data_IF_601813676199
#
_entry.id   IF_601813676199
#
_cell.length_a   1.000
_cell.length_b   1.000
_cell.length_c   1.000
_cell.angle_alpha   90.00
_cell.angle_beta   90.00
_cell.angle_gamma   90.00
#
_symmetry.space_group_name_H-M   'P 1'
#
loop_
_entity.id
_entity.type
_entity.pdbx_description
1 polymer ?
#
# COMPACT_ATOMS: atom_id res chain seq x y z
N UNK A 1 -12.88 -13.39 0.64
CA UNK A 1 -13.21 -14.04 1.58
C UNK A 1 -13.08 -12.67 2.65
N UNK A 2 -13.54 -13.11 3.81
CA UNK A 2 -13.82 -12.06 4.83
C UNK A 2 -13.90 -12.62 6.04
N UNK A 3 -13.28 -11.99 7.41
CA UNK A 3 -13.04 -12.27 8.78
C UNK A 3 -13.78 -11.41 9.43
N UNK A 4 -14.84 -12.19 10.73
CA UNK A 4 -14.65 -11.76 12.01
C UNK A 4 -14.47 -10.27 12.74
N UNK A 5 -13.20 -10.35 12.49
CA UNK A 5 -12.52 -9.41 13.26
C UNK A 5 -11.27 -9.05 13.12
N UNK A 6 -10.58 -7.94 13.07
CA UNK A 6 -9.49 -7.27 12.52
C UNK A 6 -8.24 -8.27 12.12
N UNK A 7 -7.58 -8.59 11.44
CA UNK A 7 -6.57 -8.91 11.80
C UNK A 7 -5.10 -8.10 11.69
N UNK A 8 -4.47 -8.64 12.56
CA UNK A 8 -3.17 -7.64 13.28
C UNK A 8 -2.14 -8.32 12.11
N UNK A 9 -0.93 -7.74 12.32
CA UNK A 9 0.38 -7.85 11.57
C UNK A 9 1.11 -8.87 12.05
N UNK A 10 1.81 -10.13 11.70
CA UNK A 10 2.85 -11.07 12.80
C UNK A 10 3.81 -11.16 12.20
N UNK A 11 4.71 -11.81 12.86
CA UNK A 11 5.85 -11.73 12.28
C UNK A 11 5.77 -12.99 11.26
N UNK A 12 6.34 -13.19 10.53
CA UNK A 12 6.04 -14.68 9.70
C UNK A 12 7.17 -15.33 9.49
N UNK A 13 8.70 -14.80 9.50
CA UNK A 13 9.73 -14.98 9.62
C UNK A 13 11.11 -13.89 10.17
N UNK A 14 12.99 -14.40 10.05
CA UNK A 14 13.55 -13.69 10.52
C UNK A 14 13.30 -12.22 9.46
N UNK A 15 13.40 -12.27 8.20
CA UNK A 15 13.09 -11.28 7.22
C UNK A 15 11.71 -10.53 6.62
N UNK A 16 10.66 -11.19 7.16
CA UNK A 16 9.18 -11.15 6.71
C UNK A 16 7.88 -11.02 7.97
N UNK A 17 7.18 -9.74 7.66
CA UNK A 17 5.77 -9.42 8.41
C UNK A 17 4.85 -9.93 7.35
N UNK A 18 3.60 -10.56 8.21
CA UNK A 18 2.52 -10.57 7.50
C UNK A 18 1.89 -9.81 8.11
N UNK A 19 0.76 -9.08 6.72
CA UNK A 19 0.59 -7.97 7.19
C UNK A 19 -1.21 -7.87 6.49
N UNK A 20 -2.34 -7.41 6.78
CA UNK A 20 -2.99 -7.57 6.00
C UNK A 20 -3.73 -5.82 5.54
N UNK A 21 -3.46 -6.03 4.68
CA UNK A 21 -4.10 -4.35 3.55
C UNK A 21 -4.84 -4.08 3.33
N UNK A 22 -5.42 -2.97 2.93
CA UNK A 22 -6.91 -2.48 2.12
C UNK A 22 -7.54 -2.63 2.81
N UNK A 23 -7.64 -2.98 4.93
CA UNK A 23 -9.03 -3.42 5.10
C UNK A 23 -10.37 -2.71 4.65
N UNK A 24 -11.16 -3.26 4.30
CA UNK A 24 -12.73 -2.71 4.31
C UNK A 24 -13.29 -3.52 4.99
N UNK A 25 -14.90 -2.99 5.80
CA UNK A 25 -16.21 -3.85 5.88
C UNK A 25 -16.61 -4.95 5.12
N UNK A 26 -17.03 -6.15 5.56
CA UNK A 26 -17.41 -7.10 4.93
C UNK A 26 -18.44 -7.58 5.08
N UNK A 27 -19.19 -8.69 4.52
CA UNK A 27 -19.88 -9.22 5.51
C UNK A 27 -19.22 -10.75 5.48
N UNK A 28 -19.48 -11.29 7.07
CA UNK A 28 -18.86 -12.65 6.88
C UNK A 28 -20.14 -13.56 7.53
N UNK A 29 -19.68 -14.42 6.98
CA UNK A 29 -20.75 -15.72 7.67
C UNK A 29 -19.92 -17.04 7.67
N UNK A 30 -19.88 -17.50 8.80
CA UNK A 30 -19.35 -18.48 9.44
C UNK A 30 -19.43 -20.31 8.56
N UNK A 31 -20.79 -20.63 8.28
CA UNK A 31 -21.35 -21.49 7.32
C UNK A 31 -22.52 -20.97 6.69
N UNK A 32 -22.95 -21.74 6.29
CA UNK A 32 -23.97 -21.63 4.86
C UNK A 32 -25.47 -21.55 6.38
N UNK A 33 -25.67 -21.86 7.16
CA UNK A 33 -26.45 -21.71 8.05
C UNK A 33 -26.44 -20.93 9.02
N UNK A 34 -25.48 -19.81 9.15
CA UNK A 34 -25.15 -18.65 10.17
C UNK A 34 -26.09 -17.75 9.29
N UNK A 35 -26.50 -16.81 10.27
CA UNK A 35 -26.53 -15.61 9.60
C UNK A 35 -25.41 -14.37 9.23
N UNK A 36 -25.59 -13.67 8.71
CA UNK A 36 -24.36 -13.22 7.99
C UNK A 36 -23.72 -12.12 9.21
N UNK A 37 -22.78 -11.54 9.22
CA UNK A 37 -22.37 -10.99 10.63
C UNK A 37 -21.12 -9.92 9.77
N UNK A 38 -21.30 -8.54 10.43
CA UNK A 38 -20.66 -7.46 9.91
C UNK A 38 -18.81 -7.89 10.18
N UNK A 39 -17.91 -7.94 9.60
CA UNK A 39 -16.23 -8.86 9.04
C UNK A 39 -15.80 -7.59 8.41
N UNK A 40 -14.91 -8.28 8.08
CA UNK A 40 -12.99 -7.58 7.13
C UNK A 40 -12.76 -8.64 6.23
N UNK A 41 -12.60 -7.49 5.21
CA UNK A 41 -11.95 -7.87 3.86
C UNK A 41 -10.25 -7.69 3.44
N UNK A 42 -9.66 -8.28 2.97
CA UNK A 42 -7.99 -8.03 2.52
C UNK A 42 -8.03 -7.74 1.55
N UNK A 43 -6.52 -7.68 0.52
CA UNK A 43 -6.55 -8.00 -0.55
C UNK A 43 -5.14 -8.74 -0.55
N UNK A 44 -4.89 -9.46 0.16
CA UNK A 44 -3.24 -10.15 -0.38
C UNK A 44 -3.49 -11.57 -0.83
N UNK A 45 -2.03 -11.79 -1.11
CA UNK A 45 -2.24 -13.33 -1.94
C UNK A 45 -1.77 -14.49 -0.91
N UNK A 46 -1.46 -14.46 0.15
CA UNK A 46 -1.44 -15.32 1.08
C UNK A 46 -3.20 -15.86 1.81
N UNK A 47 -2.80 -17.34 2.23
CA UNK A 47 -3.71 -18.07 2.39
C UNK A 47 -4.77 -17.29 3.55
N UNK A 48 -4.53 -16.28 4.30
CA UNK A 48 -5.63 -15.33 4.99
C UNK A 48 -6.12 -13.93 4.26
N UNK A 49 -5.70 -13.98 3.03
CA UNK A 49 -5.66 -12.53 2.42
C UNK A 49 -4.43 -11.65 2.73
N UNK A 50 -3.57 -12.09 3.79
CA UNK A 50 -2.47 -11.35 3.84
C UNK A 50 -1.83 -10.96 2.75
N UNK A 51 -0.58 -9.70 3.11
CA UNK A 51 0.36 -9.64 2.01
C UNK A 51 1.78 -9.52 3.32
N UNK A 52 2.32 -10.52 2.33
CA UNK A 52 4.09 -10.74 2.71
C UNK A 52 4.71 -9.39 2.43
N UNK A 53 5.55 -8.56 3.25
CA UNK A 53 5.84 -7.92 3.27
C UNK A 53 7.45 -7.78 3.92
N UNK A 54 8.96 -7.90 2.91
CA UNK A 54 10.12 -7.37 3.59
C UNK A 54 10.53 -6.28 4.78
N UNK A 55 10.45 -7.05 5.90
CA UNK A 55 10.94 -6.45 6.93
C UNK A 55 11.19 -7.34 8.29
N UNK A 56 12.68 -6.90 8.53
CA UNK A 56 13.15 -7.77 9.59
C UNK A 56 12.99 -7.24 11.25
N UNK A 57 12.21 -6.23 11.74
CA UNK A 57 12.17 -6.18 12.95
C UNK A 57 10.72 -5.05 13.02
N UNK A 58 9.75 -4.98 13.74
CA UNK A 58 8.73 -4.57 14.34
C UNK A 58 9.59 -2.78 14.34
N UNK A 59 9.37 -2.20 13.14
CA UNK A 59 9.87 -0.42 12.99
C UNK A 59 9.10 0.10 12.36
N UNK A 60 8.65 1.00 12.13
CA UNK A 60 7.58 2.08 12.05
C UNK A 60 7.93 2.14 10.38
N UNK A 61 9.21 2.71 10.28
CA UNK A 61 9.41 2.99 8.72
C UNK A 61 10.10 2.25 8.04
N UNK A 62 10.47 1.23 8.54
CA UNK A 62 10.98 -0.24 7.61
C UNK A 62 9.48 -0.85 7.31
N UNK A 63 8.68 -0.80 8.31
CA UNK A 63 6.65 -1.41 7.67
C UNK A 63 6.73 -0.47 6.94
N UNK A 64 6.37 0.34 6.75
CA UNK A 64 6.03 1.43 6.13
C UNK A 64 6.63 1.31 4.77
N UNK A 65 8.14 1.29 4.43
CA UNK A 65 8.69 0.66 3.60
C UNK A 65 8.51 -0.45 2.44
N UNK A 66 8.47 -1.61 3.44
CA UNK A 66 7.81 -3.01 2.91
C UNK A 66 6.48 -2.86 2.70
N UNK A 67 5.49 -2.06 2.90
CA UNK A 67 4.30 -1.78 2.47
C UNK A 67 4.42 -1.63 0.96
N UNK A 68 5.06 -0.43 0.78
CA UNK A 68 5.67 0.53 -0.33
C UNK A 68 6.32 -0.53 -1.44
N UNK A 69 7.03 -1.49 -0.71
CA UNK A 69 7.80 -2.17 -1.93
C UNK A 69 6.46 -3.03 -2.06
N UNK A 70 5.53 -3.80 -0.97
CA UNK A 70 4.53 -4.70 -1.90
C UNK A 70 3.57 -4.41 -3.11
N UNK A 71 3.79 -3.20 -3.46
CA UNK A 71 3.27 -2.89 -4.36
C UNK A 71 4.34 -1.86 -5.27
N UNK A 72 4.92 -1.58 -5.19
CA UNK A 72 5.95 -0.58 -5.85
C UNK A 72 7.21 -0.92 -5.71
N UNK A 73 8.12 -1.49 -6.52
CA UNK A 73 9.68 -1.94 -6.56
C UNK A 73 10.04 -0.58 -6.77
N UNK A 74 11.68 -0.85 -6.12
CA UNK A 74 12.44 0.49 -5.72
C UNK A 74 12.33 1.34 -7.29
N UNK A 75 12.75 0.67 -8.06
CA UNK A 75 13.06 1.11 -9.77
C UNK A 75 11.79 1.83 -10.33
N UNK A 76 10.42 1.38 -9.85
CA UNK A 76 9.13 1.58 -10.34
C UNK A 76 9.22 3.52 -9.27
N UNK A 77 9.06 3.02 -8.49
CA UNK A 77 9.63 4.50 -7.33
C UNK A 77 10.50 5.44 -8.39
N UNK A 78 11.26 4.97 -8.54
CA UNK A 78 12.52 6.28 -9.07
C UNK A 78 12.39 6.71 -10.17
N UNK A 79 11.38 6.05 -10.85
CA UNK A 79 11.03 6.57 -12.18
C UNK A 79 9.97 7.13 -12.24
N UNK A 80 9.42 7.00 -11.44
CA UNK A 80 7.81 7.99 -10.83
C UNK A 80 8.90 9.24 -10.36
N UNK A 81 9.40 9.32 -9.43
CA UNK A 81 10.19 10.22 -9.11
C UNK A 81 10.99 11.34 -9.98
N UNK A 82 11.44 10.80 -11.05
CA UNK A 82 12.09 11.29 -12.19
C UNK A 82 11.17 12.17 -13.27
N UNK A 83 10.08 11.02 -13.55
CA UNK A 83 8.79 11.56 -13.67
C UNK A 83 8.10 12.84 -13.45
N UNK A 84 8.60 13.02 -12.53
CA UNK A 84 7.69 14.77 -11.33
C UNK A 84 8.60 15.64 -11.62
N UNK A 85 9.95 15.38 -11.31
CA UNK A 85 11.29 15.88 -12.09
C UNK A 85 11.34 16.94 -13.57
N UNK A 86 10.31 15.58 -14.53
CA UNK A 86 10.49 16.13 -15.52
C UNK A 86 9.76 17.10 -15.43
N UNK A 87 7.82 16.53 -14.97
CA UNK A 87 7.07 18.20 -14.94
C UNK A 87 7.24 19.18 -14.45
N UNK A 88 8.62 19.24 -13.16
CA UNK A 88 8.74 20.25 -12.88
C UNK A 88 9.54 21.49 -13.80
N UNK A 89 10.19 20.91 -14.29
CA UNK A 89 11.21 21.48 -15.57
C UNK A 89 10.39 21.45 -16.31
N UNK A 90 9.59 20.77 -17.16
CA UNK A 90 8.09 21.43 -18.01
C UNK A 90 7.66 22.57 -17.57
N UNK A 91 6.89 23.16 -16.88
CA UNK A 91 6.19 23.68 -15.99
C UNK A 91 7.63 25.23 -15.85
N UNK A 92 8.56 24.75 -15.82
CA UNK A 92 9.43 25.79 -15.63
C UNK A 92 10.07 26.59 -16.85
N UNK A 93 8.94 25.95 -18.28
CA UNK A 93 9.77 26.26 -19.23
C UNK A 93 11.35 26.14 -19.98
N UNK A 94 11.51 24.81 -19.32
CA UNK A 94 12.57 24.66 -19.92
C UNK A 94 12.68 23.73 -21.10
N UNK A 95 13.43 23.92 -21.65
CA UNK A 95 13.53 23.27 -23.43
C UNK A 95 13.36 21.64 -22.96
N UNK A 96 14.32 21.15 -22.70
CA UNK A 96 14.67 20.24 -21.90
C UNK A 96 13.52 18.93 -21.39
N UNK A 97 12.74 20.09 -20.77
CA UNK A 97 11.40 19.54 -19.98
C UNK A 97 10.22 18.92 -20.52
N UNK A 98 10.16 19.81 -22.28
CA UNK A 98 8.98 20.10 -22.44
C UNK A 98 8.20 18.65 -22.50
N UNK A 99 6.74 18.27 -22.11
CA UNK A 99 5.69 17.21 -22.43
C UNK A 99 5.00 17.04 -22.92
N UNK A 100 4.46 16.34 -23.70
CA UNK A 100 3.47 16.29 -24.30
C UNK A 100 2.33 16.64 -23.42
N UNK A 101 0.85 16.88 -23.50
CA UNK A 101 -0.27 17.20 -22.46
C UNK A 101 -0.55 15.89 -22.45
N UNK A 102 -0.55 14.83 -22.45
CA UNK A 102 -0.94 13.46 -22.42
C UNK A 102 0.03 12.73 -21.49
N UNK A 103 1.18 13.09 -21.79
CA UNK A 103 2.48 12.56 -20.73
C UNK A 103 2.42 13.52 -19.41
N UNK A 104 2.14 15.23 -19.76
CA UNK A 104 2.30 15.41 -18.25
C UNK A 104 0.82 14.91 -17.61
N UNK A 105 -0.30 14.56 -18.12
CA UNK A 105 -1.30 14.16 -16.94
C UNK A 105 -1.46 12.61 -16.71
N UNK A 106 -0.43 11.83 -17.27
CA UNK A 106 -0.29 10.57 -16.94
C UNK A 106 0.68 10.83 -15.61
N UNK A 107 1.90 11.48 -15.68
CA UNK A 107 2.83 11.69 -14.60
C UNK A 107 1.88 12.25 -13.29
N UNK A 108 1.08 13.31 -13.34
CA UNK A 108 0.24 13.41 -12.46
C UNK A 108 -0.64 12.72 -11.81
N UNK A 109 -1.30 11.80 -12.53
CA UNK A 109 -2.03 10.37 -11.86
C UNK A 109 -1.19 9.54 -11.77
N UNK A 110 -0.21 9.26 -11.91
CA UNK A 110 0.96 8.16 -11.08
C UNK A 110 1.46 8.66 -10.31
N UNK A 111 1.78 10.31 -9.89
CA UNK A 111 2.32 10.93 -8.97
C UNK A 111 1.22 10.78 -7.79
N UNK A 112 0.13 10.78 -8.04
CA UNK A 112 -0.77 10.92 -6.97
C UNK A 112 -1.50 9.40 -6.14
N UNK A 113 -1.18 8.78 -7.29
CA UNK A 113 -1.97 7.41 -7.02
C UNK A 113 -0.55 7.01 -5.91
N UNK A 114 0.94 7.09 -6.26
CA UNK A 114 1.62 6.60 -5.35
C UNK A 114 1.86 7.95 -3.82
N UNK A 115 1.49 8.34 -3.97
CA UNK A 115 1.48 9.80 -2.92
C UNK A 115 0.39 9.07 -1.76
N UNK A 116 -0.87 8.25 -2.69
CA UNK A 116 -2.03 8.41 -1.77
C UNK A 116 -1.70 6.69 -1.33
N UNK A 117 -0.90 5.99 -2.39
CA UNK A 117 -0.58 4.61 -1.29
C UNK A 117 0.42 4.41 -0.25
N UNK A 118 1.11 5.55 -0.32
CA UNK A 118 2.35 6.14 0.61
C UNK A 118 1.48 6.55 2.06
N UNK A 119 0.69 7.33 1.60
CA UNK A 119 0.23 8.02 2.88
C UNK A 119 -0.96 6.98 3.47
N UNK A 120 -1.30 6.42 2.44
CA UNK A 120 -2.49 5.12 3.32
C UNK A 120 -1.55 4.08 4.23
N UNK A 121 -0.58 3.54 3.86
CA UNK A 121 0.59 3.12 4.34
C UNK A 121 0.86 3.54 5.73
N UNK A 122 1.52 4.47 5.73
CA UNK A 122 1.84 5.70 6.90
C UNK A 122 0.70 5.65 7.81
N UNK A 123 -0.68 5.73 7.63
CA UNK A 123 -1.28 5.79 8.21
C UNK A 123 -1.81 4.36 8.93
N UNK A 124 -1.94 3.52 7.85
CA UNK A 124 -2.05 1.99 8.45
C UNK A 124 -0.84 1.60 9.47
N UNK A 125 0.60 1.97 9.39
CA UNK A 125 1.52 1.29 10.17
C UNK A 125 0.91 2.38 11.70
N UNK A 126 0.54 3.71 11.52
CA UNK A 126 0.65 4.24 12.56
C UNK A 126 -0.80 3.87 13.51
N UNK A 127 -1.99 3.15 13.26
CA UNK A 127 -3.06 2.66 13.34
C UNK A 127 -2.38 1.62 14.56
N UNK A 128 -1.21 0.61 14.10
CA UNK A 128 -0.70 -0.56 14.56
C UNK A 128 -0.34 -0.09 16.02
N UNK A 129 0.34 0.88 15.78
CA UNK A 129 1.15 1.15 17.21
C UNK A 129 0.03 0.85 18.53
N UNK A 130 -1.75 1.69 18.54
CA UNK A 130 -2.24 1.50 19.54
C UNK A 130 -2.88 0.09 19.83
N UNK A 131 -2.04 -0.96 18.92
CA UNK A 131 -3.04 -2.61 18.99
C UNK A 131 -1.56 -3.34 20.27
N UNK A 132 -0.59 -2.24 20.48
CA UNK A 132 0.60 -3.57 21.29
C UNK A 132 -0.09 -2.93 22.62
#
# INVERSE_FOLDING_TARGET
>A
MAYPRQMRPSKYDGAHFLCYLNEKPATYKPDEASEPMEGYSYTGSMPDAGTLIECDEWNRDKLVNGIIRSKYLQTEEDAIKTHQIQLLQAKAGMEIGALPDDKAAEYVNEWNEFQTFRQNAINLVNSWDKWE
#
